data_IF_533404785106
#
_entry.id   IF_533404785106
#
_cell.length_a   1.000
_cell.length_b   1.000
_cell.length_c   1.000
_cell.angle_alpha   90.00
_cell.angle_beta   90.00
_cell.angle_gamma   90.00
#
_symmetry.space_group_name_H-M   'P 1'
#
loop_
_entity.id
_entity.type
_entity.pdbx_description
1 polymer ?
#
# COMPACT_ATOMS: atom_id res chain seq x y z
N UNK A 1 -1.61 -13.05 -0.39
CA UNK A 1 -1.25 -12.50 0.84
C UNK A 1 -1.78 -13.04 1.83
N UNK A 2 -1.20 -14.18 2.62
CA UNK A 2 -1.50 -14.42 3.94
C UNK A 2 -1.59 -13.13 4.92
N UNK A 3 -2.72 -12.42 4.81
CA UNK A 3 -2.44 -11.43 6.28
C UNK A 3 -1.69 -11.88 7.25
N UNK A 4 -0.53 -11.08 7.11
CA UNK A 4 0.55 -11.08 8.82
C UNK A 4 -0.71 -10.07 9.82
N UNK A 5 -1.36 -11.36 10.59
CA UNK A 5 -2.40 -10.69 11.00
C UNK A 5 -1.29 -9.77 12.13
N UNK A 6 -0.31 -9.96 12.75
CA UNK A 6 0.37 -9.17 13.27
C UNK A 6 1.07 -8.61 13.30
N UNK A 7 0.72 -8.05 11.95
CA UNK A 7 1.67 -6.66 11.42
C UNK A 7 1.82 -5.47 12.43
N UNK A 8 2.64 -5.39 12.65
CA UNK A 8 3.09 -4.14 13.53
C UNK A 8 2.42 -2.79 13.10
N UNK A 9 2.16 -1.74 13.15
CA UNK A 9 2.24 -0.55 12.59
C UNK A 9 3.57 0.37 12.34
N UNK A 10 3.62 0.75 10.60
CA UNK A 10 4.91 1.69 10.37
C UNK A 10 5.53 2.52 11.02
N UNK A 11 6.76 2.51 11.16
CA UNK A 11 7.09 3.87 12.05
C UNK A 11 7.33 4.72 11.74
N UNK A 12 7.06 5.26 9.98
CA UNK A 12 6.94 6.02 9.64
C UNK A 12 5.86 6.36 8.27
N UNK A 13 6.12 7.24 7.39
CA UNK A 13 4.94 7.78 6.33
C UNK A 13 5.41 6.63 4.94
N UNK A 14 6.53 6.94 4.65
CA UNK A 14 7.58 6.07 3.81
C UNK A 14 7.00 4.54 3.97
N UNK A 15 7.48 4.21 5.05
CA UNK A 15 6.51 2.17 5.38
C UNK A 15 5.33 2.31 4.71
N UNK A 16 4.19 3.32 5.51
CA UNK A 16 2.95 3.19 4.85
C UNK A 16 3.06 3.36 3.47
N UNK A 17 3.53 4.20 2.91
CA UNK A 17 3.74 4.03 1.20
C UNK A 17 4.14 3.10 0.53
N UNK A 18 5.69 2.10 1.40
CA UNK A 18 5.29 1.16 1.08
C UNK A 18 4.52 -0.13 1.00
N UNK A 19 3.77 0.06 1.57
CA UNK A 19 2.94 -1.15 1.98
C UNK A 19 2.07 -0.89 1.31
N UNK A 20 1.81 0.13 0.46
CA UNK A 20 -0.02 0.83 0.60
C UNK A 20 0.65 0.37 -1.72
N UNK A 21 1.73 0.48 -1.91
CA UNK A 21 2.39 -0.06 -2.86
C UNK A 21 2.48 -1.33 -3.05
N UNK A 22 2.76 -1.93 -1.90
CA UNK A 22 2.59 -3.39 -2.28
C UNK A 22 1.48 -4.66 -2.06
N UNK A 23 0.35 -3.52 -1.76
CA UNK A 23 -1.15 -3.81 -1.97
C UNK A 23 -0.97 -3.69 -3.35
N UNK A 24 -0.91 -2.91 -3.45
CA UNK A 24 -1.44 -2.51 -5.08
C UNK A 24 -1.00 -3.02 -6.36
N UNK A 25 0.29 -3.53 -5.98
CA UNK A 25 0.88 -4.44 -7.13
C UNK A 25 0.74 -5.81 -6.87
N UNK A 26 0.46 -5.89 -5.63
CA UNK A 26 -0.49 -7.68 -5.54
C UNK A 26 -1.63 -7.88 -5.74
N UNK A 27 -2.67 -6.76 -5.45
CA UNK A 27 -4.11 -6.74 -6.26
C UNK A 27 -3.61 -7.14 -7.82
N UNK A 28 -4.36 -8.57 -8.14
CA UNK A 28 -4.84 -8.80 -9.56
C UNK A 28 -3.36 -9.15 -10.46
N UNK A 29 -2.11 -9.64 -9.40
CA UNK A 29 -1.38 -10.62 -9.80
C UNK A 29 -0.64 -11.47 -8.91
N UNK A 30 0.32 -12.68 -9.55
CA UNK A 30 0.57 -13.50 -9.03
C UNK A 30 2.00 -12.69 -7.78
N UNK A 31 1.73 -13.20 -6.20
CA UNK A 31 1.81 -12.20 -5.25
C UNK A 31 3.04 -12.87 -4.73
N UNK A 32 3.84 -14.15 -4.93
CA UNK A 32 4.80 -14.53 -4.84
C UNK A 32 5.63 -13.90 -6.23
N UNK A 33 5.57 -13.91 -7.16
CA UNK A 33 6.22 -13.12 -8.34
C UNK A 33 6.52 -11.85 -7.79
N UNK A 34 5.50 -11.03 -7.35
CA UNK A 34 5.86 -9.87 -6.39
C UNK A 34 6.77 -9.37 -5.28
N UNK A 35 6.52 -10.59 -4.52
CA UNK A 35 7.86 -10.53 -3.28
C UNK A 35 8.82 -10.94 -3.77
N UNK A 36 8.97 -11.89 -4.85
CA UNK A 36 10.23 -12.16 -5.13
C UNK A 36 10.87 -11.02 -6.04
N UNK A 37 10.17 -9.68 -6.50
CA UNK A 37 10.67 -8.96 -7.14
C UNK A 37 10.94 -7.65 -6.57
N UNK A 38 10.63 -7.80 -4.75
CA UNK A 38 10.28 -6.40 -3.87
C UNK A 38 11.48 -5.59 -3.86
N UNK A 39 13.28 -6.42 -3.47
CA UNK A 39 14.27 -5.91 -3.41
C UNK A 39 14.23 -4.89 -4.66
N UNK A 40 13.90 -5.24 -5.66
CA UNK A 40 14.20 -4.51 -7.05
C UNK A 40 13.39 -3.36 -7.23
N UNK A 41 11.75 -3.51 -6.61
CA UNK A 41 11.01 -2.35 -6.45
C UNK A 41 11.51 -1.22 -5.38
N UNK A 42 11.69 -1.87 -4.02
CA UNK A 42 12.40 -0.99 -3.68
C UNK A 42 13.69 -0.08 -3.68
N UNK A 43 15.01 -0.61 -4.57
CA UNK A 43 15.97 0.13 -5.54
C UNK A 43 15.07 1.18 -6.55
N UNK A 44 14.04 0.63 -7.59
CA UNK A 44 13.62 1.11 -8.81
C UNK A 44 12.74 2.73 -7.82
N UNK A 45 12.05 2.19 -6.90
CA UNK A 45 11.29 3.46 -5.91
C UNK A 45 12.01 4.39 -5.36
N UNK A 46 13.03 4.49 -5.42
CA UNK A 46 13.98 4.91 -4.56
C UNK A 46 14.39 4.94 -2.91
N UNK A 47 14.00 3.50 -2.27
CA UNK A 47 13.69 3.17 -1.27
C UNK A 47 12.41 3.66 -0.62
N UNK A 48 10.96 3.83 -1.82
CA UNK A 48 9.78 4.23 -0.95
C UNK A 48 9.96 5.51 -0.46
N UNK A 49 11.44 6.91 -0.41
CA UNK A 49 10.85 7.66 0.11
C UNK A 49 9.69 8.20 -0.61
N UNK A 50 8.88 9.20 0.17
CA UNK A 50 7.85 9.75 -0.27
C UNK A 50 8.28 10.71 -1.07
N UNK A 51 9.14 11.46 -0.36
CA UNK A 51 9.40 12.95 -1.18
C UNK A 51 10.21 12.77 -2.36
N UNK A 52 10.81 11.67 -2.77
CA UNK A 52 11.93 11.47 -3.62
C UNK A 52 10.75 11.03 -4.98
N UNK A 53 9.74 10.14 -4.67
CA UNK A 53 8.96 9.45 -5.57
C UNK A 53 8.00 10.28 -6.07
N UNK A 54 7.34 11.15 -5.65
CA UNK A 54 6.59 12.42 -5.70
C UNK A 54 7.20 13.08 -6.52
N UNK A 55 8.00 13.51 -6.85
CA UNK A 55 9.15 13.63 -7.88
C UNK A 55 9.48 13.20 -8.72
N UNK A 56 9.31 12.17 -9.07
CA UNK A 56 9.26 11.26 -10.29
C UNK A 56 9.08 11.65 -11.52
N UNK A 57 9.19 11.93 -13.11
CA UNK A 57 8.92 12.78 -13.56
C UNK A 57 8.31 11.59 -14.91
N UNK A 58 8.03 11.99 -16.26
CA UNK A 58 7.45 11.27 -17.19
C UNK A 58 8.72 10.58 -17.77
N UNK A 59 9.91 11.07 -17.88
CA UNK A 59 11.17 10.39 -18.08
C UNK A 59 11.75 9.32 -16.72
N UNK A 60 11.39 9.04 -15.71
CA UNK A 60 11.75 8.11 -14.86
C UNK A 60 11.01 7.14 -15.01
N UNK A 61 9.42 7.37 -15.11
CA UNK A 61 8.11 6.55 -14.94
C UNK A 61 8.54 5.74 -16.80
N UNK A 62 8.95 6.31 -17.60
CA UNK A 62 10.00 5.74 -19.09
C UNK A 62 10.94 4.44 -18.59
N UNK A 63 11.80 5.37 -17.36
CA UNK A 63 12.92 4.66 -17.36
C UNK A 63 12.50 2.76 -16.81
N UNK A 64 11.69 3.03 -15.95
CA UNK A 64 11.32 1.99 -14.79
C UNK A 64 10.00 1.33 -16.00
N UNK A 65 9.41 1.82 -17.07
CA UNK A 65 9.19 0.86 -18.07
C UNK A 65 9.82 -0.01 -18.74
N UNK A 66 11.14 0.34 -18.79
CA UNK A 66 12.45 -0.59 -19.39
C UNK A 66 12.77 -1.91 -18.12
N UNK A 67 13.02 -1.33 -17.13
CA UNK A 67 13.37 -2.16 -16.28
C UNK A 67 12.67 -3.51 -15.65
N UNK A 68 12.94 -4.72 -15.83
CA UNK A 68 13.08 -6.37 -15.57
C UNK A 68 13.01 -6.48 -14.71
N UNK A 69 13.64 -5.85 -14.13
CA UNK A 69 13.52 -6.16 -12.50
C UNK A 69 12.12 -5.89 -11.56
N UNK A 70 11.30 -5.25 -12.24
CA UNK A 70 10.00 -4.82 -11.54
C UNK A 70 9.49 -5.58 -12.68
N UNK A 71 7.73 -5.32 -12.13
CA UNK A 71 6.55 -5.46 -13.09
C UNK A 71 6.32 -4.32 -13.56
N UNK A 72 6.34 -4.46 -14.87
CA UNK A 72 6.55 -3.28 -15.49
C UNK A 72 5.06 -3.12 -16.36
N UNK A 73 4.14 -2.11 -15.68
CA UNK A 73 2.53 -1.86 -14.91
C UNK A 73 2.94 -0.44 -15.39
N UNK A 74 2.14 0.20 -16.56
CA UNK A 74 2.22 1.60 -16.44
C UNK A 74 1.62 2.12 -15.67
N UNK A 75 0.20 1.66 -15.20
CA UNK A 75 -0.80 2.51 -14.58
C UNK A 75 -0.77 2.33 -13.36
N UNK A 76 0.02 1.15 -12.78
CA UNK A 76 0.63 0.81 -11.43
C UNK A 76 1.60 1.62 -11.05
N UNK A 77 2.72 1.76 -11.87
CA UNK A 77 4.29 2.72 -11.99
C UNK A 77 3.37 4.04 -11.82
N UNK A 78 2.31 4.79 -12.21
CA UNK A 78 2.05 6.39 -12.50
C UNK A 78 0.96 6.62 -11.06
N UNK A 79 0.18 5.52 -10.94
CA UNK A 79 -0.53 5.21 -9.50
C UNK A 79 0.27 5.81 -8.46
N UNK A 80 1.69 4.98 -8.44
CA UNK A 80 2.44 4.69 -7.40
C UNK A 80 3.07 6.10 -7.14
N UNK A 81 3.93 6.99 -8.19
CA UNK A 81 4.10 8.44 -8.28
C UNK A 81 3.04 9.21 -7.68
N UNK A 82 1.93 8.76 -8.28
CA UNK A 82 0.82 9.61 -7.71
C UNK A 82 -0.13 9.73 -6.36
N UNK A 83 -0.07 8.92 -5.74
CA UNK A 83 0.12 8.31 -4.30
C UNK A 83 1.15 8.58 -3.69
N UNK A 84 2.51 8.85 -4.07
CA UNK A 84 3.53 9.44 -3.26
C UNK A 84 3.09 11.28 -2.75
N UNK A 85 2.62 11.81 -4.18
CA UNK A 85 2.09 13.32 -4.03
C UNK A 85 1.03 12.85 -2.94
N UNK A 86 0.08 12.22 -3.00
CA UNK A 86 -0.90 12.17 -1.92
C UNK A 86 -0.90 12.30 -0.52
N UNK A 87 0.13 10.87 -0.17
CA UNK A 87 1.23 11.41 1.09
C UNK A 87 1.92 12.70 1.70
N UNK A 88 2.55 13.22 0.52
CA UNK A 88 2.98 15.26 0.86
C UNK A 88 1.44 15.75 1.13
N UNK A 89 0.64 15.49 0.41
CA UNK A 89 -0.73 16.15 0.92
C UNK A 89 -1.13 15.94 2.75
N UNK A 90 -1.40 14.72 2.71
CA UNK A 90 -1.62 13.99 4.06
C UNK A 90 -0.44 14.90 5.01
N UNK A 91 0.69 14.57 4.61
CA UNK A 91 2.01 14.89 6.17
C UNK A 91 1.40 16.79 5.79
N UNK A 92 1.04 17.45 5.10
CA UNK A 92 0.65 18.59 5.31
C UNK A 92 -0.37 18.87 6.01
N UNK A 93 -1.26 18.28 5.24
CA UNK A 93 -2.57 18.61 6.53
C UNK A 93 -2.95 17.99 7.71
N UNK A 94 -2.17 17.11 7.95
CA UNK A 94 -2.65 15.72 9.35
C UNK A 94 -1.30 16.11 9.63
N UNK A 95 -0.15 16.08 9.65
CA UNK A 95 1.52 15.76 10.07
C UNK A 95 1.99 14.60 9.85
N UNK A 96 0.86 13.19 9.72
CA UNK A 96 1.18 12.17 9.14
C UNK A 96 0.00 11.02 9.01
N UNK A 97 0.57 10.53 8.10
CA UNK A 97 -0.36 9.07 7.56
C UNK A 97 -1.63 8.62 8.42
N UNK A 98 -0.75 8.19 9.91
CA UNK A 98 -1.04 7.87 11.01
C UNK A 98 -2.14 8.68 11.84
N UNK A 99 -1.49 10.05 11.53
CA UNK A 99 -2.29 10.96 12.56
C UNK A 99 -3.83 11.26 11.56
N UNK A 100 -3.80 10.97 10.18
CA UNK A 100 -4.82 11.34 9.31
C UNK A 100 -6.06 9.68 9.69
N UNK A 101 -5.02 8.50 9.86
CA UNK A 101 -5.97 7.69 10.09
C UNK A 101 -6.56 7.94 11.77
N UNK A 102 -6.01 8.32 12.58
CA UNK A 102 -6.85 8.41 14.36
C UNK A 102 -7.97 9.91 13.95
N UNK A 103 -7.56 10.32 12.48
CA UNK A 103 -9.12 10.87 12.50
C UNK A 103 -10.55 10.30 12.52
N UNK A 104 -10.38 9.27 11.92
CA UNK A 104 -11.89 8.34 11.78
C UNK A 104 -11.70 7.46 12.93
N UNK A 105 -11.30 7.80 14.25
CA UNK A 105 -11.51 6.49 15.77
C UNK A 105 -11.43 5.26 14.94
N UNK A 106 -13.17 4.82 15.39
CA UNK A 106 -13.69 3.25 15.32
C UNK A 106 -14.31 3.17 14.03
N UNK A 107 -14.45 4.37 13.43
CA UNK A 107 -15.52 4.02 12.20
C UNK A 107 -14.69 3.62 10.96
N UNK A 108 -14.27 2.29 10.80
CA UNK A 108 -13.82 1.62 9.86
C UNK A 108 -13.97 1.69 8.69
N UNK A 109 -15.49 1.63 8.34
CA UNK A 109 -16.11 1.89 6.60
C UNK A 109 -15.36 3.30 6.37
N UNK A 110 -15.55 4.35 6.92
CA UNK A 110 -15.37 5.87 6.23
C UNK A 110 -13.74 5.50 6.13
N UNK A 111 -12.85 4.97 7.63
CA UNK A 111 -11.59 4.75 7.36
C UNK A 111 -11.30 4.33 5.99
N UNK A 112 -12.36 3.34 5.35
CA UNK A 112 -11.87 2.40 3.78
C UNK A 112 -12.23 2.94 3.04
N UNK A 113 -13.34 3.52 3.06
CA UNK A 113 -13.80 5.03 1.97
C UNK A 113 -12.61 5.95 1.92
N UNK A 114 -12.38 6.73 2.67
CA UNK A 114 -11.09 7.68 2.62
C UNK A 114 -10.15 7.43 2.35
N UNK A 115 -9.38 5.92 2.36
CA UNK A 115 -8.15 5.79 1.87
C UNK A 115 -8.70 5.21 0.19
N UNK A 116 -9.46 5.16 -0.41
CA UNK A 116 -10.16 4.53 -1.29
C UNK A 116 -10.35 5.46 -2.51
N UNK A 117 -10.81 6.68 -1.83
CA UNK A 117 -11.03 7.95 -2.20
C UNK A 117 -10.13 8.65 -2.99
N UNK A 118 -8.93 8.68 -1.89
CA UNK A 118 -7.58 9.59 -1.89
C UNK A 118 -6.52 8.65 -2.64
N UNK A 119 -6.46 7.58 -3.13
CA UNK A 119 -5.43 6.79 -3.47
C UNK A 119 -5.95 6.44 -4.67
N UNK A 120 -5.16 6.49 -5.64
CA UNK A 120 -5.52 5.60 -7.19
C UNK A 120 -4.95 4.73 -7.14
N UNK A 121 -5.59 3.36 -7.71
CA UNK A 121 -5.49 1.85 -7.79
C UNK A 121 -5.60 1.32 -6.38
N UNK A 122 -6.45 1.85 -5.11
CA UNK A 122 -6.22 1.53 -3.97
C UNK A 122 -8.13 1.26 -3.91
N UNK A 123 -8.82 0.06 -4.60
CA UNK A 123 -9.76 -0.84 -4.57
C UNK A 123 -10.33 -1.10 -3.35
N UNK A 124 -11.64 -1.21 -2.78
CA UNK A 124 -11.64 -1.99 -1.43
C UNK A 124 -10.55 -2.95 -0.93
N UNK A 125 -10.66 -3.86 -2.40
CA UNK A 125 -9.62 -5.01 -0.97
C UNK A 125 -8.53 -4.74 -1.08
N UNK A 126 -7.74 -3.58 -1.81
CA UNK A 126 -6.40 -3.07 -1.88
C UNK A 126 -6.39 -2.21 -0.59
N UNK A 127 -7.13 -1.60 -0.36
CA UNK A 127 -7.24 -0.85 0.90
C UNK A 127 -7.49 -1.75 2.00
N UNK A 128 -8.27 -2.75 2.14
CA UNK A 128 -8.29 -3.75 3.12
C UNK A 128 -7.16 -4.09 3.71
N UNK A 129 -6.12 -4.85 2.53
CA UNK A 129 -5.05 -5.21 2.63
C UNK A 129 -4.10 -4.69 2.95
N UNK A 130 -3.97 -3.48 2.79
CA UNK A 130 -3.03 -2.09 3.02
C UNK A 130 -3.19 -1.68 4.29
N UNK A 131 -4.29 -1.34 5.10
CA UNK A 131 -4.37 -0.99 6.13
C UNK A 131 -4.55 -2.24 7.25
N UNK A 132 -4.92 -3.39 6.71
CA UNK A 132 -4.02 -4.64 7.60
C UNK A 132 -2.93 -4.59 7.53
N UNK A 133 -2.40 -5.18 6.51
CA UNK A 133 -0.56 -5.43 6.44
C UNK A 133 -0.09 -3.82 7.03
N UNK A 134 -0.97 -2.90 7.28
CA UNK A 134 0.00 -1.56 8.38
C UNK A 134 -0.81 -1.86 9.75
N UNK A 135 -0.97 -3.10 10.63
CA UNK A 135 -1.46 -3.03 11.57
C UNK A 135 -3.16 -2.51 12.21
N UNK A 136 -3.58 -1.86 11.51
CA UNK A 136 -5.21 -1.22 11.53
C UNK A 136 -5.86 -2.67 12.38
N UNK A 137 -6.20 -2.53 13.35
CA UNK A 137 -6.98 -3.88 13.55
C UNK A 137 -8.96 -3.70 13.15
N UNK A 138 -8.56 -4.54 11.73
CA UNK A 138 -10.31 -4.44 11.12
C UNK A 138 -10.91 -5.53 11.52
N UNK A 139 -12.41 -4.99 11.59
CA UNK A 139 -13.26 -6.02 11.61
C UNK A 139 -13.12 -7.31 10.69
N UNK A 140 -13.10 -8.39 11.30
CA UNK A 140 -12.65 -9.50 9.95
C UNK A 140 -14.00 -9.74 9.38
N UNK A 141 -14.12 -10.26 8.28
CA UNK A 141 -15.24 -10.60 7.32
C UNK A 141 -15.81 -12.15 7.80
N UNK A 142 -16.61 -12.38 7.22
CA UNK A 142 -17.50 -13.82 7.42
C UNK A 142 -16.35 -14.52 6.48
N UNK A 143 -15.53 -14.43 5.45
CA UNK A 143 -15.08 -15.34 4.58
C UNK A 143 -13.48 -15.69 5.78
N UNK A 144 -13.08 -13.95 6.02
CA UNK A 144 -11.66 -13.99 6.97
C UNK A 144 -11.81 -14.61 8.06
N UNK A 145 -12.75 -14.77 8.61
CA UNK A 145 -13.65 -15.80 10.08
C UNK A 145 -13.15 -17.18 9.66
N UNK A 146 -14.03 -17.58 8.62
CA UNK A 146 -13.56 -18.71 7.80
C UNK A 146 -12.49 -19.38 7.49
N UNK A 147 -11.51 -18.40 7.17
CA UNK A 147 -10.15 -18.65 6.77
C UNK A 147 -9.02 -18.65 7.45
N UNK A 148 -9.43 -17.49 8.69
CA UNK A 148 -8.53 -17.89 10.24
C UNK A 148 -9.25 -19.11 11.29
N UNK A 149 -10.24 -19.63 11.12
CA UNK A 149 -10.72 -20.77 11.61
C UNK A 149 -10.07 -22.26 11.15
N UNK A 150 -9.69 -22.17 9.70
CA UNK A 150 -9.34 -23.50 9.44
C UNK A 150 -7.80 -23.65 9.41
N UNK A 151 -6.92 -21.94 9.62
CA UNK A 151 -5.74 -21.76 10.42
C UNK A 151 -4.99 -22.25 11.50
N UNK A 152 -5.89 -21.98 12.46
CA UNK A 152 -6.07 -22.34 14.22
C UNK A 152 -5.06 -23.75 14.68
N UNK A 153 -4.57 -24.43 13.47
CA UNK A 153 -4.31 -25.76 14.09
C UNK A 153 -2.76 -26.22 13.22
N UNK A 154 -1.97 -25.78 13.39
CA UNK A 154 -0.55 -26.27 13.67
C UNK A 154 0.56 -25.56 14.10
#
# INVERSE_FOLDING_TARGET
MSPNWNAKPPKNDDEYFERMTRSLFTAGLNWKVIENKWPNFQKAFAGFSISKVARFSDKDVKKLMTDTGIVRNEKKIQATVHNAGEFLKLEKDFGSFQKYLNTFGKNEERMLEAVQERFQHVGPSTARTFLWASGCELTPTREEKKWMSGHKKS
#
